data_IF_982625426184
#
_entry.id   IF_982625426184
#
_cell.length_a   1.000
_cell.length_b   1.000
_cell.length_c   1.000
_cell.angle_alpha   90.00
_cell.angle_beta   90.00
_cell.angle_gamma   90.00
#
_symmetry.space_group_name_H-M   'P 1'
#
loop_
_entity.id
_entity.type
_entity.pdbx_description
1 polymer ?
#
# COMPACT_ATOMS: atom_id res chain seq x y z
N UNK A 1 -0.60 -21.86 3.62
CA UNK A 1 0.29 -22.34 2.59
C UNK A 1 0.19 -23.29 1.84
N UNK A 2 0.45 -22.42 0.10
CA UNK A 2 -0.33 -22.53 -0.61
C UNK A 2 0.35 -24.86 -0.96
N UNK A 3 -0.31 -25.84 -0.88
CA UNK A 3 0.32 -26.78 -1.15
C UNK A 3 0.62 -27.88 -2.58
N UNK A 4 0.07 -27.33 -3.94
CA UNK A 4 0.22 -27.31 -4.77
C UNK A 4 0.52 -26.37 -5.86
N UNK A 5 0.85 -25.59 -5.17
CA UNK A 5 1.85 -23.71 -5.61
C UNK A 5 0.68 -23.46 -6.16
N UNK A 6 0.77 -21.82 -6.63
CA UNK A 6 -0.04 -20.76 -6.92
C UNK A 6 -0.83 -20.94 -8.47
N UNK A 7 0.00 -21.81 -8.95
CA UNK A 7 -0.51 -22.11 -10.64
C UNK A 7 -1.79 -22.77 -10.89
N UNK A 8 -1.95 -23.97 -9.88
CA UNK A 8 -3.57 -24.99 -9.91
C UNK A 8 -4.56 -23.84 -9.40
N UNK A 9 -4.67 -22.51 -8.75
CA UNK A 9 -6.23 -21.54 -8.41
C UNK A 9 -6.99 -21.52 -9.56
N UNK A 10 -8.15 -21.94 -9.51
CA UNK A 10 -9.63 -21.87 -10.61
C UNK A 10 -9.83 -20.17 -10.28
N UNK A 11 -10.50 -20.66 -8.61
CA UNK A 11 -10.78 -19.46 -8.21
C UNK A 11 -10.03 -18.81 -7.05
N UNK A 12 -9.73 -17.36 -7.41
CA UNK A 12 -8.89 -17.22 -6.07
C UNK A 12 -9.36 -15.72 -4.98
N UNK A 13 -9.67 -16.33 -3.64
CA UNK A 13 -10.45 -15.50 -3.15
C UNK A 13 -9.64 -14.34 -2.57
N UNK A 14 -10.28 -13.19 -2.19
CA UNK A 14 -9.63 -11.95 -1.95
C UNK A 14 -8.16 -12.31 -0.67
N UNK A 15 -8.42 -13.14 -0.04
CA UNK A 15 -7.95 -13.86 1.21
C UNK A 15 -6.82 -14.21 0.28
N UNK A 16 -6.82 -15.30 -0.73
CA UNK A 16 -5.71 -16.12 -1.24
C UNK A 16 -5.02 -15.28 -2.22
N UNK A 17 -5.53 -13.79 -2.51
CA UNK A 17 -4.81 -13.20 -3.28
C UNK A 17 -3.52 -12.14 -2.03
N UNK A 18 -4.01 -11.97 -1.21
CA UNK A 18 -3.29 -11.49 -0.18
C UNK A 18 -2.54 -12.15 0.07
N UNK A 19 -2.56 -13.35 0.53
CA UNK A 19 -1.25 -14.26 1.03
C UNK A 19 -0.09 -14.99 0.07
N UNK A 20 -0.81 -14.30 -1.45
CA UNK A 20 -0.01 -14.60 -2.40
C UNK A 20 0.83 -13.38 -2.60
N UNK A 21 0.52 -12.18 -2.31
CA UNK A 21 1.02 -11.23 -1.99
C UNK A 21 2.32 -10.78 -1.53
N UNK A 22 2.05 -11.44 0.08
CA UNK A 22 2.83 -11.04 1.14
C UNK A 22 4.08 -12.21 1.32
N UNK A 23 3.58 -13.44 0.41
CA UNK A 23 4.55 -14.25 0.10
C UNK A 23 5.33 -14.26 -0.68
N UNK A 24 5.09 -13.29 -2.21
CA UNK A 24 5.77 -12.97 -3.15
C UNK A 24 6.73 -11.80 -2.41
N UNK A 25 6.43 -11.11 -1.55
CA UNK A 25 6.88 -10.38 -0.73
C UNK A 25 7.82 -10.37 -0.39
N UNK A 26 7.82 -11.32 0.45
CA UNK A 26 8.94 -12.28 1.34
C UNK A 26 9.75 -12.96 0.67
N UNK A 27 9.21 -13.32 -0.36
CA UNK A 27 10.35 -13.84 -1.52
C UNK A 27 11.42 -12.86 -2.06
N UNK A 28 10.93 -11.85 -2.40
CA UNK A 28 11.96 -10.68 -2.88
C UNK A 28 12.68 -9.99 -1.95
N UNK A 29 12.32 -10.26 -0.70
CA UNK A 29 12.89 -9.27 0.64
C UNK A 29 14.16 -10.03 0.70
N UNK A 30 14.86 -10.77 -0.17
CA UNK A 30 16.20 -11.56 0.03
C UNK A 30 17.08 -10.50 -0.95
N UNK A 31 16.44 -10.39 -2.06
CA UNK A 31 17.23 -10.45 -3.16
C UNK A 31 17.01 -8.82 -3.61
N UNK A 32 15.86 -7.91 -3.69
CA UNK A 32 15.50 -6.33 -3.34
C UNK A 32 16.39 -6.03 -2.21
N UNK A 33 16.27 -4.34 -3.11
CA UNK A 33 16.47 -2.93 -2.07
C UNK A 33 15.72 -3.01 -1.06
N UNK A 34 16.06 -2.88 0.04
CA UNK A 34 15.23 -2.88 1.55
C UNK A 34 14.33 -1.84 1.35
N UNK A 35 14.64 -0.70 1.15
CA UNK A 35 13.84 0.52 0.92
C UNK A 35 12.60 0.27 -0.09
N UNK A 36 12.72 -0.63 -1.00
CA UNK A 36 11.81 -0.75 -2.43
C UNK A 36 10.75 -1.97 -1.82
N UNK A 37 11.30 -3.08 -0.75
CA UNK A 37 10.78 -3.75 -0.25
C UNK A 37 9.38 -3.11 1.16
N UNK A 38 10.31 -2.39 1.70
CA UNK A 38 9.37 -1.45 2.36
C UNK A 38 7.85 -0.55 1.77
N UNK A 39 8.77 -0.33 0.83
CA UNK A 39 7.67 0.84 -0.21
C UNK A 39 6.32 -0.38 -0.65
N UNK A 40 6.81 -1.10 -1.08
CA UNK A 40 5.95 -2.42 -1.37
C UNK A 40 4.69 -2.61 -0.27
N UNK A 41 5.44 -2.97 0.52
CA UNK A 41 4.90 -3.86 1.90
C UNK A 41 3.62 -2.32 2.24
N UNK A 42 4.28 -1.39 2.15
CA UNK A 42 3.46 -0.35 2.65
C UNK A 42 2.11 0.17 1.43
N UNK A 43 2.28 -0.09 0.26
CA UNK A 43 1.54 -0.11 -0.54
C UNK A 43 0.21 -1.49 -0.64
N UNK A 44 0.64 -2.47 0.12
CA UNK A 44 -0.10 -3.42 0.64
C UNK A 44 -1.03 -3.30 1.48
N UNK A 45 -0.12 -3.06 2.58
CA UNK A 45 -1.00 -2.80 4.02
C UNK A 45 -2.07 -1.50 3.65
N UNK A 46 -1.81 -0.15 3.10
CA UNK A 46 -2.96 0.28 2.08
C UNK A 46 -3.89 0.33 1.41
N UNK A 47 -4.06 -0.85 0.64
CA UNK A 47 -4.67 -1.88 0.03
C UNK A 47 -5.40 -2.49 1.01
N UNK A 48 -5.41 -3.06 1.34
CA UNK A 48 -5.71 -3.99 2.88
C UNK A 48 -6.66 -2.69 3.73
N UNK A 49 -5.80 -2.20 4.31
CA UNK A 49 -6.63 -1.16 5.67
C UNK A 49 -7.72 -0.61 5.12
N UNK A 50 -7.72 -0.47 3.18
CA UNK A 50 -8.98 0.86 2.67
C UNK A 50 -10.09 -0.70 2.03
N UNK A 51 -9.79 -1.69 2.17
CA UNK A 51 -10.73 -2.71 2.34
C UNK A 51 -11.48 -3.36 2.95
N UNK A 52 -10.88 -2.89 4.39
CA UNK A 52 -11.89 -3.52 5.65
C UNK A 52 -12.76 -2.53 5.79
N UNK A 53 -14.13 -3.07 5.72
CA UNK A 53 -15.38 -2.90 6.52
C UNK A 53 -15.69 -1.91 7.83
N UNK A 54 -15.26 -1.99 8.26
CA UNK A 54 -15.40 -1.14 9.62
C UNK A 54 -13.92 -0.25 9.64
N UNK A 55 -13.75 0.42 9.64
CA UNK A 55 -12.32 1.28 10.05
C UNK A 55 -12.64 2.19 11.05
N UNK A 56 -11.53 1.27 12.58
CA UNK A 56 -11.68 1.97 13.39
C UNK A 56 -10.59 3.20 14.01
N UNK A 57 -10.38 3.47 14.92
CA UNK A 57 -8.89 4.86 14.94
C UNK A 57 -7.92 3.73 15.30
N UNK A 58 -7.79 2.73 14.72
CA UNK A 58 -6.37 1.99 14.87
C UNK A 58 -6.01 1.64 13.34
N UNK A 59 -7.16 1.45 12.85
CA UNK A 59 -7.07 1.24 11.14
C UNK A 59 -6.90 2.44 10.79
N UNK A 60 -7.29 3.88 11.39
CA UNK A 60 -6.52 4.76 10.43
C UNK A 60 -5.52 5.09 11.06
N UNK A 61 -4.88 4.96 12.04
CA UNK A 61 -3.10 5.19 12.62
C UNK A 61 -2.43 4.65 11.47
N UNK A 62 -2.84 3.40 10.89
CA UNK A 62 -2.03 2.32 10.03
C UNK A 62 -2.20 3.12 9.15
N UNK A 63 -3.34 3.24 7.95
CA UNK A 63 -3.58 4.10 7.08
C UNK A 63 -2.66 5.01 6.97
N UNK A 64 -2.63 6.04 7.97
CA UNK A 64 -1.55 7.21 8.07
C UNK A 64 -0.44 6.86 8.06
N UNK A 65 0.00 5.88 9.16
CA UNK A 65 1.44 5.19 9.19
C UNK A 65 1.64 4.75 7.58
N UNK A 66 0.92 3.70 7.25
CA UNK A 66 1.30 3.33 5.41
C UNK A 66 1.69 4.23 4.72
N UNK A 67 0.91 5.26 4.79
CA UNK A 67 0.94 6.76 3.97
C UNK A 67 2.43 7.59 3.82
N UNK A 68 2.73 7.47 5.04
CA UNK A 68 4.33 7.72 5.82
C UNK A 68 5.15 7.42 5.06
N UNK A 69 5.19 5.81 5.34
CA UNK A 69 6.31 4.72 4.94
C UNK A 69 6.14 5.20 3.54
N UNK A 70 4.83 5.17 2.99
CA UNK A 70 5.42 5.37 1.08
C UNK A 70 5.37 6.67 0.71
N UNK A 71 4.93 7.56 1.46
CA UNK A 71 5.50 8.98 0.92
C UNK A 71 7.09 8.96 1.31
N UNK A 72 7.87 8.30 2.27
CA UNK A 72 9.16 8.67 2.31
C UNK A 72 10.06 7.30 1.41
N UNK A 73 9.64 6.21 1.01
CA UNK A 73 10.08 5.22 0.02
C UNK A 73 9.80 5.98 -1.22
N UNK A 74 8.54 6.33 -2.03
CA UNK A 74 8.29 6.26 -3.13
C UNK A 74 9.25 6.58 -4.26
N UNK A 75 10.15 7.45 -4.10
CA UNK A 75 11.44 7.85 -4.77
C UNK A 75 12.46 6.72 -5.27
N UNK A 76 12.55 5.72 -4.12
CA UNK A 76 13.45 4.23 -4.43
C UNK A 76 12.46 3.80 -5.79
N UNK A 77 11.12 3.86 -6.29
CA UNK A 77 10.60 3.47 -6.96
C UNK A 77 10.86 3.99 -8.42
N UNK A 78 11.15 5.16 -8.62
CA UNK A 78 11.31 6.19 -9.51
C UNK A 78 12.87 6.05 -9.74
N UNK A 79 13.46 5.82 -8.76
CA UNK A 79 15.13 5.92 -8.77
C UNK A 79 15.48 5.01 -9.80
N UNK A 80 14.89 3.37 -9.12
CA UNK A 80 14.80 1.85 -9.86
C UNK A 80 13.99 1.82 -11.11
N UNK A 81 13.78 3.07 -11.73
CA UNK A 81 12.43 3.41 -13.23
C UNK A 81 11.53 1.97 -13.26
N UNK A 82 11.28 1.73 -11.76
CA UNK A 82 10.09 0.47 -11.88
C UNK A 82 8.99 0.79 -12.01
N UNK A 83 8.47 2.28 -12.61
CA UNK A 83 7.31 2.31 -13.00
C UNK A 83 7.60 2.75 -14.32
N UNK A 84 6.70 1.60 -15.28
CA UNK A 84 6.77 2.19 -16.14
C UNK A 84 5.16 2.62 -16.74
N UNK A 85 5.37 3.61 -17.58
CA UNK A 85 3.99 3.99 -18.10
C UNK A 85 3.41 3.40 -19.64
N UNK A 86 2.02 3.68 -20.01
CA UNK A 86 1.59 2.65 -21.01
C UNK A 86 2.40 2.51 -21.79
N UNK A 87 3.51 2.80 -22.38
CA UNK A 87 4.54 2.48 -23.16
C UNK A 87 5.92 2.02 -22.98
N UNK A 88 6.17 1.37 -21.69
CA UNK A 88 7.15 0.96 -21.30
C UNK A 88 8.06 2.25 -21.02
N UNK A 89 7.98 2.95 -21.21
CA UNK A 89 9.28 4.25 -20.40
C UNK A 89 8.73 4.59 -18.90
N UNK A 90 9.85 4.45 -18.51
CA UNK A 90 10.15 4.83 -17.00
C UNK A 90 9.37 6.31 -16.91
N UNK A 91 9.04 6.36 -15.42
CA UNK A 91 7.74 7.61 -15.03
C UNK A 91 9.04 8.24 -14.44
N UNK A 92 8.61 9.81 -14.44
CA UNK A 92 9.47 10.41 -13.48
C UNK A 92 8.69 10.84 -12.01
N UNK A 93 6.86 10.39 -12.15
CA UNK A 93 6.45 10.53 -11.11
C UNK A 93 5.24 9.06 -10.89
N UNK A 94 5.26 9.34 -9.10
CA UNK A 94 4.33 8.21 -8.76
C UNK A 94 3.10 9.02 -8.50
N UNK A 95 2.26 8.86 -9.24
CA UNK A 95 0.80 8.99 -9.54
C UNK A 95 -0.10 8.09 -9.34
N UNK A 96 -0.83 7.74 -8.25
CA UNK A 96 -2.22 6.54 -8.23
C UNK A 96 -3.28 7.66 -8.07
N UNK A 97 -4.05 7.75 -8.86
CA UNK A 97 -5.11 8.26 -8.15
C UNK A 97 -6.10 7.59 -7.50
N UNK A 98 -6.10 6.19 -7.20
CA UNK A 98 -6.98 5.79 -5.77
C UNK A 98 -6.03 5.95 -4.64
N UNK A 99 -4.71 5.88 -4.50
CA UNK A 99 -3.67 6.10 -3.88
C UNK A 99 -4.31 7.42 -3.30
N UNK A 100 -4.35 8.48 -4.02
CA UNK A 100 -4.62 10.11 -4.10
C UNK A 100 -6.19 9.75 -3.03
N UNK A 101 -7.02 8.84 -3.47
CA UNK A 101 -8.31 8.96 -2.85
C UNK A 101 -8.28 8.49 -1.27
N UNK A 102 -7.21 7.67 -0.86
CA UNK A 102 -7.05 7.03 0.52
C UNK A 102 -6.86 8.20 1.43
N UNK A 103 -6.29 8.80 1.02
CA UNK A 103 -5.70 10.30 1.80
C UNK A 103 -6.84 10.98 2.36
N UNK A 104 -8.01 11.26 1.43
CA UNK A 104 -9.14 11.66 1.79
C UNK A 104 -10.29 11.40 2.55
N UNK A 105 -10.13 9.63 2.96
CA UNK A 105 -10.93 8.54 3.85
C UNK A 105 -10.34 9.34 5.05
N UNK A 106 -9.25 9.61 5.99
CA UNK A 106 -8.54 10.05 6.83
C UNK A 106 -9.52 11.54 7.27
N UNK A 107 -9.33 12.19 6.47
CA UNK A 107 -10.35 13.67 7.07
C UNK A 107 -11.46 13.68 7.10
N UNK A 108 -12.27 12.66 6.20
CA UNK A 108 -13.47 12.14 5.96
C UNK A 108 -14.32 11.39 7.34
N UNK A 109 -13.60 10.42 7.86
CA UNK A 109 -13.51 9.94 9.15
C UNK A 109 -13.55 10.58 10.35
N UNK A 110 -12.58 11.56 10.15
CA UNK A 110 -12.61 12.34 11.52
C UNK A 110 -13.60 13.42 11.66
N UNK A 111 -14.25 14.01 10.17
CA UNK A 111 -15.84 15.14 10.56
C UNK A 111 -16.70 14.33 10.93
N UNK A 112 -17.04 12.64 10.76
CA UNK A 112 -17.66 12.11 11.58
C UNK A 112 -17.59 12.05 13.31
N UNK A 113 -16.79 12.99 14.13
CA UNK A 113 -17.00 12.45 15.37
C UNK A 113 -15.56 11.90 16.40
N UNK A 114 -14.59 11.78 15.59
CA UNK A 114 -13.64 10.96 16.15
C UNK A 114 -12.18 11.73 17.06
N UNK A 115 -12.48 12.24 18.10
CA UNK A 115 -11.62 12.80 18.92
C UNK A 115 -10.00 12.53 18.61
N UNK A 116 -8.98 12.28 18.43
CA UNK A 116 -8.10 12.43 18.59
C UNK A 116 -6.67 12.16 17.38
N UNK A 117 -6.78 12.64 16.59
CA UNK A 117 -6.21 12.65 14.95
C UNK A 117 -5.98 13.54 14.35
N UNK A 118 -5.66 15.10 14.78
CA UNK A 118 -5.65 16.17 14.48
C UNK A 118 -4.16 16.78 14.36
N UNK A 119 -3.20 15.84 14.53
CA UNK A 119 -1.64 16.13 13.89
C UNK A 119 -0.87 15.06 12.63
N UNK A 120 -1.92 14.30 12.56
CA UNK A 120 -1.46 13.06 11.38
C UNK A 120 -1.46 14.10 9.94
N UNK A 121 -2.83 15.07 9.88
CA UNK A 121 -2.70 15.89 8.47
C UNK A 121 -1.94 16.57 8.13
N UNK A 122 -1.24 16.43 7.94
CA UNK A 122 0.38 17.38 7.39
C UNK A 122 1.10 16.44 6.10
N UNK A 123 0.96 15.74 5.79
CA UNK A 123 1.79 15.03 4.80
C UNK A 123 0.89 15.28 3.11
N UNK A 124 1.55 16.42 3.26
CA UNK A 124 1.07 17.09 1.90
C UNK A 124 1.91 16.29 0.93
N UNK A 125 1.77 15.62 -0.14
CA UNK A 125 2.56 14.65 -0.99
C UNK A 125 3.18 15.62 -2.10
#
# INVERSE_FOLDING_TARGET
>A
HFAAGISSLKQVTGHEHRDIQQYVLGLIADCAHSKFVICVHALLDLRYLSQLHNHNLDTLKDIVRALEILHQFKQVILDLKLCLGKKANAMTHFEIPRLELLQSIVPSTLGAGAPGINDYILIRW
#
